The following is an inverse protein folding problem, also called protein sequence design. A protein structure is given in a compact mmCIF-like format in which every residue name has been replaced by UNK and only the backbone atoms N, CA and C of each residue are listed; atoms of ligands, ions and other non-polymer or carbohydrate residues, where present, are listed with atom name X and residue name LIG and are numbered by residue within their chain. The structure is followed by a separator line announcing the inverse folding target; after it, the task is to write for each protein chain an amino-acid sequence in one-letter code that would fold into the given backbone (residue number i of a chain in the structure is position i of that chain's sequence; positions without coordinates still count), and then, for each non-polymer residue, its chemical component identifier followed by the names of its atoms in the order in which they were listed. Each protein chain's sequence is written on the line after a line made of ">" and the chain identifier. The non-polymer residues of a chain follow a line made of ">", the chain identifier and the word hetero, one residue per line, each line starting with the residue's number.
data_IF_194070778360
#
_entry.id   IF_194070778360
#
_cell.length_a   1.000
_cell.length_b   1.000
_cell.length_c   1.000
_cell.angle_alpha   90.00
_cell.angle_beta   90.00
_cell.angle_gamma   90.00
#
_symmetry.space_group_name_H-M   'P 1'
#
loop_
_entity.id
_entity.type
_entity.pdbx_description
1 polymer ?
#
# COMPACT_ATOMS: atom_id res chain seq x y z
N UNK A 1 13.76 15.49 12.16
CA UNK A 1 12.53 15.02 11.69
C UNK A 1 11.45 14.71 13.19
N UNK A 2 12.61 14.61 13.89
CA UNK A 2 11.42 14.06 14.97
C UNK A 2 10.34 15.57 15.77
N UNK A 3 11.45 16.79 15.78
CA UNK A 3 10.42 17.64 16.08
C UNK A 3 9.28 18.37 14.66
N UNK A 4 9.44 18.03 13.62
CA UNK A 4 8.77 18.19 12.29
C UNK A 4 7.41 17.31 12.20
N UNK A 5 7.89 16.23 13.27
CA UNK A 5 6.47 15.03 12.97
C UNK A 5 6.07 15.45 14.58
N UNK A 6 6.30 16.23 15.45
CA UNK A 6 5.68 16.53 16.59
C UNK A 6 5.72 15.23 17.65
N UNK A 7 7.06 14.39 17.29
CA UNK A 7 7.24 13.09 18.07
C UNK A 7 7.67 13.47 19.30
N UNK A 8 6.95 13.31 20.35
CA UNK A 8 7.44 13.11 21.85
C UNK A 8 8.49 12.23 22.30
N UNK A 9 8.20 10.71 21.68
CA UNK A 9 9.33 9.41 22.34
C UNK A 9 10.70 10.12 21.58
N UNK A 10 11.66 9.75 22.66
CA UNK A 10 12.68 9.42 22.77
C UNK A 10 13.75 8.86 21.48
N UNK A 11 12.99 7.73 21.26
CA UNK A 11 13.78 6.83 20.05
C UNK A 11 12.11 7.19 18.99
N UNK A 12 12.59 6.70 17.84
CA UNK A 12 11.80 6.58 16.25
C UNK A 12 11.65 5.32 16.36
N UNK A 13 10.49 5.23 17.09
CA UNK A 13 10.19 3.53 17.07
C UNK A 13 9.38 3.41 15.48
N UNK A 14 9.43 2.13 15.26
CA UNK A 14 8.09 1.42 13.84
C UNK A 14 6.70 1.50 13.98
N UNK A 15 6.62 0.84 15.08
CA UNK A 15 5.17 1.10 15.56
C UNK A 15 5.23 1.71 16.98
N UNK A 16 4.18 1.68 17.42
CA UNK A 16 3.42 2.41 18.69
C UNK A 16 3.36 1.53 20.21
N UNK A 17 3.84 0.24 20.20
CA UNK A 17 4.12 -0.66 20.67
C UNK A 17 4.34 -0.90 22.07
N UNK A 18 4.83 0.33 22.54
CA UNK A 18 5.11 1.03 24.20
C UNK A 18 3.84 2.24 24.06
N UNK A 19 2.74 2.59 23.46
CA UNK A 19 2.01 3.52 24.00
C UNK A 19 2.16 4.89 24.30
N UNK A 20 3.43 5.28 23.23
CA UNK A 20 4.06 6.58 23.23
C UNK A 20 2.96 8.27 22.81
N UNK A 21 2.09 7.38 21.42
CA UNK A 21 1.32 7.76 20.70
C UNK A 21 -0.25 7.10 20.72
N UNK A 22 -0.58 7.97 21.33
CA UNK A 22 -2.28 8.12 21.85
C UNK A 22 -2.87 8.58 20.63
N UNK A 23 -4.17 8.04 19.62
CA UNK A 23 -4.87 8.25 18.82
C UNK A 23 -6.12 7.22 18.96
N UNK A 24 -7.27 8.31 18.50
CA UNK A 24 -8.66 7.72 18.09
C UNK A 24 -9.07 7.45 16.86
N UNK A 25 -9.37 6.38 15.97
CA UNK A 25 -9.81 6.54 14.49
C UNK A 25 -10.84 7.42 14.80
N UNK A 26 -10.95 7.85 13.88
CA UNK A 26 -12.20 8.61 13.38
C UNK A 26 -12.78 8.49 12.38
N UNK A 27 -12.12 7.56 11.23
CA UNK A 27 -12.66 7.20 10.46
C UNK A 27 -12.61 5.65 10.00
N UNK A 28 -14.11 5.11 10.06
CA UNK A 28 -13.72 3.47 10.05
C UNK A 28 -13.63 3.19 8.95
N UNK A 29 -13.79 3.87 7.54
CA UNK A 29 -13.75 3.79 6.38
C UNK A 29 -13.30 4.68 5.30
N UNK A 30 -12.47 4.72 4.48
CA UNK A 30 -11.29 5.47 4.18
C UNK A 30 -11.95 5.45 2.33
N UNK A 31 -13.41 4.24 2.13
CA UNK A 31 -13.23 4.25 0.56
C UNK A 31 -14.15 5.28 -0.22
N UNK A 32 -15.21 6.35 0.14
CA UNK A 32 -15.27 7.66 -0.13
C UNK A 32 -14.44 8.52 -0.40
N UNK A 33 -13.27 8.24 0.25
CA UNK A 33 -12.24 8.85 -0.05
C UNK A 33 -11.61 8.90 -1.38
N UNK A 34 -11.18 7.55 -1.38
CA UNK A 34 -10.24 6.88 -2.45
C UNK A 34 -11.38 7.11 -3.66
N UNK A 35 -12.85 6.96 -4.02
CA UNK A 35 -13.44 7.92 -4.39
C UNK A 35 -13.61 8.97 -4.99
N UNK A 36 -13.65 9.71 -4.21
CA UNK A 36 -14.04 10.99 -4.66
C UNK A 36 -12.62 11.94 -5.22
N UNK A 37 -11.02 11.11 -4.95
CA UNK A 37 -10.02 11.66 -5.17
C UNK A 37 -9.31 10.95 -6.49
N UNK A 38 -10.82 10.00 -7.20
CA UNK A 38 -9.87 9.02 -8.21
C UNK A 38 -10.12 10.29 -9.41
N UNK A 39 -9.41 9.98 -10.23
CA UNK A 39 -9.13 10.76 -11.64
C UNK A 39 -8.46 11.91 -11.21
N UNK A 40 -8.51 12.65 -10.14
CA UNK A 40 -7.64 13.77 -9.23
C UNK A 40 -6.33 13.52 -8.86
N UNK A 41 -6.45 12.50 -8.67
CA UNK A 41 -4.73 12.36 -8.43
C UNK A 41 -4.68 10.61 -8.51
N UNK A 42 -3.41 10.63 -8.87
CA UNK A 42 -2.41 8.99 -8.92
C UNK A 42 -2.63 8.58 -7.70
N UNK A 43 -2.71 7.21 -7.09
CA UNK A 43 -3.33 6.28 -6.54
C UNK A 43 -2.54 5.24 -6.73
N UNK A 44 -1.24 4.53 -5.90
CA UNK A 44 -0.65 3.58 -5.57
C UNK A 44 -1.24 2.69 -4.56
N UNK A 45 -1.44 1.63 -4.38
CA UNK A 45 -1.81 0.81 -3.53
C UNK A 45 -0.64 -0.32 -3.57
N UNK A 46 0.00 -0.53 -2.74
CA UNK A 46 1.13 -1.67 -2.85
C UNK A 46 1.16 -2.67 -1.48
N UNK A 47 1.33 -3.75 -1.52
CA UNK A 47 1.71 -4.70 -0.55
C UNK A 47 2.85 -5.66 -0.76
N UNK A 48 3.78 -6.02 0.48
CA UNK A 48 4.71 -7.54 -0.04
C UNK A 48 3.77 -8.78 0.15
N UNK A 49 3.67 -9.39 -0.58
CA UNK A 49 2.72 -10.55 -0.88
C UNK A 49 3.16 -11.80 0.31
N UNK A 50 4.42 -11.41 1.20
CA UNK A 50 4.35 -12.51 2.36
C UNK A 50 4.47 -11.77 3.44
N UNK A 51 2.92 -10.43 3.73
CA UNK A 51 3.07 -9.86 4.63
C UNK A 51 1.93 -10.73 5.13
N UNK A 52 2.15 -10.91 6.93
CA UNK A 52 1.16 -11.56 7.55
C UNK A 52 0.03 -10.78 8.27
N UNK A 53 0.70 -9.38 8.37
CA UNK A 53 0.12 -8.24 9.25
C UNK A 53 -1.24 -7.88 8.65
N UNK A 54 -1.06 -7.37 7.13
CA UNK A 54 -1.74 -6.89 6.01
C UNK A 54 -1.51 -7.51 5.05
N UNK A 55 -2.37 -8.43 4.76
CA UNK A 55 -2.54 -9.20 3.66
C UNK A 55 -2.81 -8.74 2.31
N UNK A 56 -1.83 -8.83 1.20
CA UNK A 56 -2.28 -8.56 0.16
C UNK A 56 -3.64 -9.08 -0.43
N UNK A 57 -4.28 -10.08 0.14
CA UNK A 57 -5.80 -10.38 -0.45
C UNK A 57 -6.81 -9.77 0.44
N UNK A 58 -6.49 -8.82 1.58
CA UNK A 58 -7.27 -7.66 2.35
C UNK A 58 -7.47 -6.86 1.59
N UNK A 59 -5.89 -6.42 0.88
CA UNK A 59 -6.18 -5.21 0.11
C UNK A 59 -6.85 -5.36 -1.36
N UNK A 60 -6.58 -6.57 -1.70
CA UNK A 60 -7.19 -7.04 -3.45
C UNK A 60 -8.83 -6.73 -2.87
N UNK A 61 -9.30 -7.51 -1.95
CA UNK A 61 -10.85 -7.44 -1.68
C UNK A 61 -11.22 -6.19 -1.35
N UNK A 62 -10.66 -5.14 -0.39
CA UNK A 62 -10.90 -3.56 -0.40
C UNK A 62 -10.88 -3.05 -1.58
N UNK A 63 -10.21 -3.11 -2.74
CA UNK A 63 -9.26 -2.08 -3.80
C UNK A 63 -10.50 -2.79 -4.65
N UNK A 64 -10.58 -3.60 -4.92
CA UNK A 64 -12.18 -4.24 -5.88
C UNK A 64 -13.37 -3.77 -5.21
N UNK A 65 -13.54 -3.22 -4.24
CA UNK A 65 -14.87 -3.14 -3.51
C UNK A 65 -15.15 -1.54 -3.25
N UNK A 66 -14.11 -0.63 -4.68
CA UNK A 66 -14.48 0.71 -4.14
C UNK A 66 -15.06 0.64 -5.43
N UNK A 67 -15.47 -0.25 -6.42
CA UNK A 67 -16.29 0.44 -7.23
C UNK A 67 -16.01 1.19 -8.95
N UNK A 68 -14.60 1.15 -8.47
CA UNK A 68 -13.87 1.00 -9.91
C UNK A 68 -13.76 0.56 -11.09
N UNK A 69 -13.86 0.83 -12.22
CA UNK A 69 -13.50 -0.09 -12.91
C UNK A 69 -12.18 -0.71 -13.43
N UNK A 70 -12.24 -2.22 -13.60
CA UNK A 70 -11.04 -2.87 -13.83
C UNK A 70 -10.62 -2.71 -15.35
N UNK A 71 -9.43 -2.09 -15.55
CA UNK A 71 -9.48 -1.17 -16.79
C UNK A 71 -8.12 -2.59 -17.76
N UNK A 72 -7.26 -2.72 -16.33
CA UNK A 72 -6.20 -4.34 -16.53
C UNK A 72 -6.13 -4.83 -15.32
N UNK A 73 -7.30 -6.20 -15.69
CA UNK A 73 -7.26 -7.45 -14.70
C UNK A 73 -5.99 -8.01 -13.87
N UNK A 74 -6.08 -8.66 -13.06
CA UNK A 74 -4.98 -9.26 -12.00
C UNK A 74 -3.76 -9.96 -13.21
N UNK A 75 -2.40 -9.26 -13.19
CA UNK A 75 -1.68 -9.91 -14.31
C UNK A 75 -0.04 -9.65 -13.34
N UNK A 76 0.88 -10.40 -13.80
CA UNK A 76 2.20 -10.22 -13.38
C UNK A 76 2.60 -9.13 -14.27
N UNK A 77 3.99 -8.50 -13.25
CA UNK A 77 4.71 -7.30 -13.68
C UNK A 77 6.19 -7.40 -13.57
N UNK A 78 6.67 -6.95 -13.85
CA UNK A 78 8.47 -7.40 -13.87
C UNK A 78 9.08 -6.03 -13.90
N UNK A 79 10.39 -5.78 -12.77
CA UNK A 79 11.06 -4.51 -12.53
C UNK A 79 12.32 -4.53 -13.68
N UNK A 80 12.38 -5.90 -14.88
CA UNK A 80 14.26 -5.74 -15.16
C UNK A 80 13.27 -6.20 -16.86
N UNK A 81 12.70 -5.60 -17.39
CA UNK A 81 11.88 -6.03 -18.86
C UNK A 81 11.91 -7.61 -19.01
N UNK A 82 11.12 -8.18 -18.18
CA UNK A 82 10.62 -9.61 -18.42
C UNK A 82 11.65 -10.65 -17.94
N UNK A 83 12.52 -10.75 -17.10
CA UNK A 83 13.23 -11.25 -16.54
C UNK A 83 13.22 -11.70 -15.56
N UNK A 84 12.17 -10.93 -14.35
CA UNK A 84 12.10 -11.50 -13.29
C UNK A 84 10.98 -10.71 -12.82
N UNK A 85 9.89 -11.67 -12.39
CA UNK A 85 9.00 -10.99 -11.95
C UNK A 85 8.50 -10.59 -10.74
N UNK A 86 8.50 -9.49 -10.72
CA UNK A 86 8.09 -8.41 -9.64
C UNK A 86 7.06 -8.68 -8.65
N UNK A 87 5.93 -8.95 -9.24
CA UNK A 87 4.36 -9.08 -8.84
C UNK A 87 3.21 -9.81 -9.37
N UNK A 88 2.23 -9.06 -8.89
CA UNK A 88 1.30 -8.64 -9.45
C UNK A 88 0.23 -7.43 -9.20
N UNK A 89 -0.25 -6.92 -10.49
CA UNK A 89 -1.05 -5.64 -10.53
C UNK A 89 -2.48 -5.98 -11.01
N UNK A 90 -3.09 -4.68 -10.36
CA UNK A 90 -4.67 -4.37 -11.39
C UNK A 90 -4.44 -3.04 -11.39
N UNK A 91 -4.83 -2.69 -12.41
CA UNK A 91 -5.40 -1.45 -12.73
C UNK A 91 -6.48 -1.10 -12.92
N UNK A 92 -7.25 0.05 -12.17
CA UNK A 92 -8.22 0.50 -12.56
C UNK A 92 -8.62 1.70 -12.79
N UNK A 93 -9.65 2.59 -13.29
CA UNK A 93 -9.67 3.78 -14.11
C UNK A 93 -9.47 4.67 -13.35
N UNK A 94 -9.09 6.20 -13.37
CA UNK A 94 -8.47 6.79 -12.77
C UNK A 94 -7.36 7.38 -12.32
N UNK A 95 -6.53 6.14 -12.63
CA UNK A 95 -5.27 6.25 -12.22
C UNK A 95 -5.15 5.53 -11.00
N UNK A 96 -5.66 4.64 -10.82
CA UNK A 96 -5.40 3.83 -9.28
C UNK A 96 -5.15 2.44 -9.79
N UNK A 97 -4.42 2.18 -8.97
CA UNK A 97 -3.58 0.99 -9.12
C UNK A 97 -2.94 0.13 -7.93
N UNK A 98 -3.59 -1.24 -8.08
CA UNK A 98 -3.17 -2.12 -6.88
C UNK A 98 -1.51 -3.18 -7.45
N UNK A 99 -0.80 -3.19 -6.29
CA UNK A 99 0.17 -4.17 -6.46
C UNK A 99 0.70 -4.56 -5.61
N UNK A 100 0.99 -5.86 -6.01
CA UNK A 100 1.90 -6.78 -4.77
C UNK A 100 3.37 -6.97 -4.89
N UNK A 101 3.77 -7.00 -4.02
CA UNK A 101 5.76 -6.79 -4.06
C UNK A 101 6.51 -8.43 -4.00
N UNK A 102 6.66 -9.03 -4.62
CA UNK A 102 7.14 -10.29 -4.45
C UNK A 102 8.41 -10.87 -3.33
N UNK A 103 8.23 -11.47 -2.58
CA UNK A 103 8.92 -11.96 -1.30
C UNK A 103 9.46 -10.47 -0.42
N UNK A 104 8.33 -9.13 -0.56
CA UNK A 104 8.31 -8.53 0.52
C UNK A 104 7.53 -8.94 1.34
N UNK A 105 7.43 -8.40 2.72
CA UNK A 105 6.59 -8.25 3.70
C UNK A 105 6.16 -7.22 4.01
N UNK A 106 6.00 -6.82 5.37
CA UNK A 106 5.30 -5.81 5.68
C UNK A 106 6.09 -4.61 5.58
N UNK A 107 7.66 -4.01 5.46
CA UNK A 107 8.59 -3.24 5.41
C UNK A 107 8.76 -3.54 4.06
N UNK A 108 8.31 -3.15 3.10
CA UNK A 108 8.44 -3.63 1.82
C UNK A 108 9.75 -2.90 1.01
N UNK A 109 9.85 -1.46 1.30
CA UNK A 109 11.11 -0.59 0.83
C UNK A 109 12.12 -1.42 1.54
N UNK A 110 11.86 -2.03 2.68
CA UNK A 110 13.08 -2.41 3.48
C UNK A 110 13.76 -4.24 2.56
N UNK A 111 12.38 -4.74 2.03
CA UNK A 111 12.91 -5.99 2.30
C UNK A 111 13.04 -5.79 0.79
N UNK A 112 12.55 -5.26 -0.52
CA UNK A 112 12.74 -5.00 -1.94
C UNK A 112 12.99 -3.59 -2.57
N UNK A 113 13.89 -2.94 -2.17
CA UNK A 113 14.33 -1.77 -2.50
C UNK A 113 14.05 -1.40 -3.69
N UNK A 114 14.77 -2.08 -4.98
CA UNK A 114 14.49 -2.35 -6.19
C UNK A 114 13.63 -2.61 -6.74
N UNK A 115 12.87 -3.27 -6.23
CA UNK A 115 11.34 -3.43 -6.65
C UNK A 115 10.52 -2.23 -6.37
N UNK A 116 10.71 -1.60 -5.36
CA UNK A 116 9.80 -0.61 -4.61
C UNK A 116 10.03 0.94 -5.04
N UNK A 117 10.95 1.21 -6.14
CA UNK A 117 11.00 2.31 -7.08
C UNK A 117 11.42 2.09 -8.44
#
# INVERSE_FOLDING_TARGET
>A
VKEAFHVRSAFFEVDNAEGDFDYTPTEPDLSGFYQEVNGHLRVLVYNGDTDPAITSFATANWTSNLGLEEIEHWRPWTSDGCQQMGGYVTRYEGNFDFLTIRGAGHMVPTNKPIASF
#
